data_IF_627019918383
#
_entry.id   IF_627019918383
#
_cell.length_a   1.000
_cell.length_b   1.000
_cell.length_c   1.000
_cell.angle_alpha   90.00
_cell.angle_beta   90.00
_cell.angle_gamma   90.00
#
_symmetry.space_group_name_H-M   'P 1'
#
loop_
_entity.id
_entity.type
_entity.pdbx_description
1 polymer ?
#
# COMPACT_ATOMS: atom_id res chain seq x y z
N UNK A 1 -81.88 55.53 -0.80
CA UNK A 1 -82.69 54.24 -1.54
C UNK A 1 -82.16 53.75 -2.50
N UNK A 2 -82.73 52.64 -2.85
CA UNK A 2 -82.04 51.58 -3.76
C UNK A 2 -81.02 50.85 -3.40
N UNK A 3 -81.50 49.64 -3.05
CA UNK A 3 -81.98 48.03 -3.81
C UNK A 3 -81.05 47.64 -4.09
N UNK A 4 -79.99 46.72 -4.00
CA UNK A 4 -80.17 45.03 -4.36
C UNK A 4 -79.68 44.71 -5.68
N UNK A 5 -78.87 44.04 -5.97
CA UNK A 5 -79.01 42.32 -6.20
C UNK A 5 -77.89 41.89 -7.11
N UNK A 6 -77.32 40.76 -7.04
CA UNK A 6 -77.47 39.60 -7.84
C UNK A 6 -75.90 39.26 -8.27
N UNK A 7 -75.26 38.36 -7.86
CA UNK A 7 -74.88 37.23 -9.03
C UNK A 7 -73.95 37.08 -10.48
N UNK A 8 -73.20 36.39 -10.72
CA UNK A 8 -72.51 34.52 -10.19
C UNK A 8 -71.44 34.21 -11.34
N UNK A 9 -70.69 33.17 -11.26
CA UNK A 9 -69.97 32.53 -11.98
C UNK A 9 -68.71 33.05 -12.06
N UNK A 10 -67.11 32.31 -12.27
CA UNK A 10 -67.19 30.76 -11.73
C UNK A 10 -65.47 30.50 -11.58
N UNK A 11 -65.79 29.15 -10.73
CA UNK A 11 -64.57 28.80 -10.87
C UNK A 11 -63.43 28.40 -12.62
N UNK A 12 -62.21 28.51 -11.87
CA UNK A 12 -61.18 27.28 -12.14
C UNK A 12 -59.93 27.34 -11.68
N UNK A 13 -59.67 26.00 -11.02
CA UNK A 13 -58.21 25.62 -10.40
C UNK A 13 -56.49 26.17 -10.49
N UNK A 14 -56.67 26.01 -8.64
CA UNK A 14 -55.43 25.74 -8.22
C UNK A 14 -54.46 24.92 -9.05
N UNK A 15 -53.06 25.22 -9.51
CA UNK A 15 -52.03 23.99 -9.52
C UNK A 15 -51.10 24.77 -9.51
N UNK A 16 -50.00 24.10 -9.05
CA UNK A 16 -48.70 25.18 -8.96
C UNK A 16 -47.51 25.13 -8.08
N UNK A 17 -47.54 23.61 -7.25
CA UNK A 17 -46.33 22.86 -6.35
C UNK A 17 -45.92 23.75 -5.25
N UNK A 18 -46.40 23.63 -4.35
CA UNK A 18 -46.19 23.63 -2.81
C UNK A 18 -44.93 22.43 -2.50
N UNK A 19 -43.61 22.68 -2.83
CA UNK A 19 -42.37 21.71 -2.77
C UNK A 19 -42.63 21.41 -1.44
N UNK A 20 -43.41 20.19 -0.65
CA UNK A 20 -43.00 19.80 0.32
C UNK A 20 -41.69 18.86 0.02
N UNK A 21 -40.79 19.90 0.93
CA UNK A 21 -39.78 19.23 1.09
C UNK A 21 -39.75 18.24 2.56
N UNK A 22 -40.28 16.59 2.06
CA UNK A 22 -39.73 16.08 3.02
C UNK A 22 -38.38 15.66 3.30
N UNK A 23 -38.13 16.37 4.93
CA UNK A 23 -36.85 16.00 5.04
C UNK A 23 -37.27 14.32 5.28
N UNK A 24 -36.65 13.58 4.45
CA UNK A 24 -36.19 12.44 4.99
C UNK A 24 -35.12 12.33 5.52
N UNK A 25 -35.09 11.79 6.60
CA UNK A 25 -34.35 11.77 7.87
C UNK A 25 -33.51 10.35 7.08
N UNK A 26 -32.73 10.42 6.39
CA UNK A 26 -32.10 8.95 6.21
C UNK A 26 -31.18 9.14 7.33
N UNK A 27 -32.00 7.93 8.54
CA UNK A 27 -31.30 7.47 9.59
C UNK A 27 -30.15 6.81 8.90
N UNK A 28 -28.85 7.45 9.13
CA UNK A 28 -27.85 6.26 8.82
C UNK A 28 -27.46 5.58 9.75
N UNK A 29 -27.58 4.04 9.59
CA UNK A 29 -27.66 2.99 10.01
C UNK A 29 -26.12 3.25 10.89
N UNK A 30 -26.06 3.13 12.41
CA UNK A 30 -24.75 3.86 12.72
C UNK A 30 -24.44 1.94 12.55
N UNK A 31 -23.12 2.00 12.33
CA UNK A 31 -22.56 0.12 11.86
C UNK A 31 -22.76 -0.09 13.36
N UNK A 32 -22.91 -1.72 13.29
CA UNK A 32 -23.31 -2.37 14.89
C UNK A 32 -21.99 -1.90 15.04
N UNK A 33 -21.49 -1.98 16.46
CA UNK A 33 -20.50 -1.61 17.61
C UNK A 33 -19.06 -2.60 17.67
N UNK A 34 -19.66 -3.96 17.18
CA UNK A 34 -18.68 -4.77 16.71
C UNK A 34 -17.53 -4.84 15.77
N UNK A 35 -18.38 -4.11 14.60
CA UNK A 35 -17.12 -3.84 13.89
C UNK A 35 -16.55 -2.58 13.72
N UNK A 36 -16.51 -1.45 14.78
CA UNK A 36 -15.82 -0.92 15.62
C UNK A 36 -14.96 -1.37 16.47
N UNK A 37 -15.15 -2.19 17.13
CA UNK A 37 -14.16 -2.96 18.29
C UNK A 37 -13.41 -4.14 17.49
N UNK A 38 -13.73 -4.96 16.34
CA UNK A 38 -13.11 -6.09 15.30
C UNK A 38 -11.96 -4.54 14.82
N UNK A 39 -12.18 -3.73 14.55
CA UNK A 39 -11.58 -2.95 13.36
C UNK A 39 -9.99 -2.06 14.58
N UNK A 40 -10.72 -1.85 16.06
CA UNK A 40 -9.77 -1.54 16.88
C UNK A 40 -8.63 -2.68 17.32
N UNK A 41 -9.37 -3.72 17.54
CA UNK A 41 -8.39 -4.70 17.78
C UNK A 41 -7.35 -5.14 16.85
N UNK A 42 -7.94 -5.71 15.09
CA UNK A 42 -6.98 -5.83 14.40
C UNK A 42 -5.71 -4.53 14.01
N UNK A 43 -6.42 -3.14 14.34
CA UNK A 43 -5.07 -2.00 14.09
C UNK A 43 -4.59 -2.35 15.37
N UNK A 44 -4.68 -2.52 16.52
CA UNK A 44 -3.89 -2.98 17.31
C UNK A 44 -2.56 -3.36 17.45
N UNK A 45 -3.19 -5.23 16.94
CA UNK A 45 -2.65 -6.25 16.59
C UNK A 45 -1.21 -5.86 15.58
N UNK A 46 -2.08 -5.24 14.63
CA UNK A 46 -1.20 -4.57 13.48
C UNK A 46 0.07 -4.06 14.14
N UNK A 47 -0.30 -2.81 14.93
CA UNK A 47 0.53 -2.05 16.07
C UNK A 47 1.60 -2.17 16.68
N UNK A 48 0.89 -3.51 17.21
CA UNK A 48 1.96 -4.35 18.09
C UNK A 48 3.05 -5.00 17.17
N UNK A 49 2.97 -5.53 16.08
CA UNK A 49 4.20 -6.10 15.36
C UNK A 49 4.43 -4.99 14.28
N UNK A 50 4.18 -3.95 14.22
CA UNK A 50 4.93 -3.14 13.43
C UNK A 50 5.93 -2.65 14.43
N UNK A 51 6.04 -2.66 15.91
CA UNK A 51 6.72 -2.08 16.72
C UNK A 51 7.62 -3.33 17.32
N UNK A 52 7.19 -4.51 16.66
CA UNK A 52 7.97 -5.61 17.65
C UNK A 52 8.89 -6.10 16.40
N UNK A 53 8.87 -5.42 14.66
CA UNK A 53 9.68 -5.40 13.54
C UNK A 53 10.33 -4.46 13.68
N UNK A 54 10.19 -3.16 14.21
CA UNK A 54 11.05 -2.04 14.19
C UNK A 54 11.89 -2.05 15.51
N UNK A 55 11.29 -3.13 16.70
CA UNK A 55 12.38 -3.47 17.31
C UNK A 55 13.74 -4.37 16.42
N UNK A 56 13.60 -5.11 16.02
CA UNK A 56 14.27 -5.86 15.24
C UNK A 56 15.36 -4.92 14.56
N UNK A 57 14.99 -3.95 14.23
CA UNK A 57 15.81 -3.01 13.10
C UNK A 57 16.91 -1.91 13.94
N UNK A 58 15.82 -1.10 14.97
CA UNK A 58 16.02 -0.39 15.55
C UNK A 58 15.24 0.07 17.48
N UNK A 59 15.83 -0.55 18.17
CA UNK A 59 15.07 -0.64 19.55
C UNK A 59 14.88 1.23 19.64
N UNK A 60 15.88 2.02 19.68
CA UNK A 60 15.79 3.46 19.86
C UNK A 60 14.70 4.28 18.98
N UNK A 61 14.53 3.45 17.58
CA UNK A 61 13.33 4.04 17.16
C UNK A 61 12.13 4.16 17.56
N UNK A 62 11.71 2.71 17.89
CA UNK A 62 10.46 2.01 19.05
C UNK A 62 10.38 3.51 19.81
N UNK A 63 11.28 3.64 20.28
CA UNK A 63 10.97 4.55 22.02
C UNK A 63 10.79 6.30 20.92
N UNK A 64 11.69 6.63 20.06
CA UNK A 64 10.97 7.84 19.39
C UNK A 64 9.41 7.95 19.10
N UNK A 65 9.30 6.75 18.91
CA UNK A 65 8.00 6.44 17.70
C UNK A 65 6.75 7.12 19.22
N UNK A 66 6.42 5.98 19.41
CA UNK A 66 6.18 6.25 21.60
C UNK A 66 6.01 7.48 21.90
N UNK A 67 7.24 8.37 21.60
CA UNK A 67 7.37 9.42 22.30
C UNK A 67 6.35 10.63 21.27
N UNK A 68 6.59 10.35 19.72
CA UNK A 68 5.65 11.07 19.06
C UNK A 68 4.07 10.71 19.46
N UNK A 69 3.82 9.31 19.64
CA UNK A 69 2.23 8.70 20.07
C UNK A 69 1.75 9.94 20.95
N UNK A 70 2.68 10.12 21.84
CA UNK A 70 1.90 11.24 23.37
C UNK A 70 1.77 12.46 22.84
N UNK A 71 2.50 13.10 21.84
CA UNK A 71 2.94 14.24 21.59
C UNK A 71 2.08 14.38 20.22
N UNK A 72 1.47 14.03 19.66
CA UNK A 72 1.15 14.28 18.49
C UNK A 72 0.58 13.16 17.31
N UNK A 73 -0.38 12.66 17.77
CA UNK A 73 -1.12 10.98 17.51
C UNK A 73 -1.50 11.05 16.02
N UNK A 74 -1.07 12.18 14.67
CA UNK A 74 -1.43 12.10 13.51
C UNK A 74 -0.03 11.74 12.68
N UNK A 75 0.85 12.72 13.64
CA UNK A 75 2.05 12.19 13.22
C UNK A 75 2.99 10.41 13.42
N UNK A 76 2.20 10.24 14.52
CA UNK A 76 2.39 8.77 14.89
C UNK A 76 1.94 7.64 13.96
N UNK A 77 0.53 8.03 13.48
CA UNK A 77 -0.18 7.27 12.84
C UNK A 77 0.58 7.14 11.48
N UNK A 78 1.06 8.58 11.25
CA UNK A 78 2.12 8.56 9.86
C UNK A 78 3.13 7.67 9.40
N UNK A 79 4.43 7.82 10.86
CA UNK A 79 5.15 7.01 10.69
C UNK A 79 5.26 5.97 11.19
N UNK A 80 4.03 5.02 11.83
CA UNK A 80 3.81 3.55 11.54
C UNK A 80 3.20 3.22 10.80
N UNK A 81 2.38 4.04 10.11
CA UNK A 81 1.84 3.25 8.70
C UNK A 81 2.67 3.06 7.55
N UNK A 82 3.83 4.29 7.43
CA UNK A 82 5.58 3.69 6.67
C UNK A 82 6.29 2.18 7.53
N UNK A 83 6.12 2.15 9.17
CA UNK A 83 6.38 1.16 10.00
C UNK A 83 6.39 -0.51 8.87
N UNK A 84 4.56 -0.23 8.64
CA UNK A 84 3.55 -0.79 8.63
C UNK A 84 3.97 -1.93 7.17
N UNK A 85 3.95 -0.37 6.53
CA UNK A 85 4.20 -0.63 4.74
C UNK A 85 5.61 -1.18 4.87
N UNK A 86 6.45 -1.32 5.35
CA UNK A 86 8.05 -1.63 5.28
C UNK A 86 7.76 -3.20 5.99
N UNK A 87 7.17 -3.59 6.98
CA UNK A 87 7.06 -4.73 7.68
C UNK A 87 6.25 -5.81 6.58
N UNK A 88 5.26 -5.11 5.99
CA UNK A 88 4.22 -5.78 4.41
C UNK A 88 5.83 -6.40 3.48
N UNK A 89 6.49 -5.59 3.13
CA UNK A 89 7.31 -5.54 2.31
C UNK A 89 8.36 -6.54 2.84
N UNK A 90 8.75 -6.77 3.84
CA UNK A 90 10.20 -7.56 4.47
C UNK A 90 9.31 -9.08 4.69
N UNK A 91 8.33 -9.18 5.18
CA UNK A 91 7.34 -10.17 5.13
C UNK A 91 6.69 -11.14 4.29
N UNK A 92 6.27 -10.38 3.24
CA UNK A 92 6.38 -11.29 1.54
C UNK A 92 7.39 -12.33 1.67
N UNK A 93 8.73 -12.39 1.93
CA UNK A 93 9.25 -13.16 1.15
C UNK A 93 9.90 -13.96 2.96
N UNK A 94 9.41 -13.80 4.51
CA UNK A 94 9.54 -14.42 4.97
C UNK A 94 9.25 -16.48 4.79
N UNK A 95 8.70 -16.69 4.52
CA UNK A 95 8.39 -17.63 4.24
C UNK A 95 9.01 -18.34 2.96
N UNK A 96 8.92 -17.37 1.69
CA UNK A 96 9.02 -17.89 0.21
C UNK A 96 11.23 -17.48 -0.23
N UNK A 97 11.72 -16.98 1.07
CA UNK A 97 12.69 -16.57 0.24
C UNK A 97 13.50 -15.85 1.25
N UNK A 98 13.81 -16.70 2.68
CA UNK A 98 13.96 -16.31 4.35
C UNK A 98 15.34 -15.70 3.93
N UNK A 99 16.46 -15.75 3.35
CA UNK A 99 17.79 -15.38 2.88
C UNK A 99 17.50 -13.48 3.08
N UNK A 100 16.25 -13.85 1.67
CA UNK A 100 16.51 -11.96 0.81
C UNK A 100 15.38 -11.92 2.67
N UNK A 101 14.43 -11.76 3.04
CA UNK A 101 14.04 -11.43 4.35
C UNK A 101 15.12 -10.88 5.65
N UNK A 102 15.98 -12.17 5.74
CA UNK A 102 17.15 -11.84 6.57
C UNK A 102 18.07 -10.36 6.11
N UNK A 103 18.28 -10.54 4.72
CA UNK A 103 18.98 -9.42 3.93
C UNK A 103 18.17 -8.20 3.86
N UNK A 104 16.81 -8.03 4.15
CA UNK A 104 15.97 -6.76 4.36
C UNK A 104 16.22 -6.25 5.53
N UNK A 105 15.81 -7.12 6.52
CA UNK A 105 15.78 -6.74 8.04
C UNK A 105 17.64 -6.02 8.14
N UNK A 106 18.09 -6.95 7.51
CA UNK A 106 19.90 -6.69 8.19
C UNK A 106 20.60 -5.04 7.44
N UNK A 107 20.08 -4.83 6.28
CA UNK A 107 19.85 -3.44 5.67
C UNK A 107 19.28 -2.53 5.97
N UNK A 108 18.26 -2.79 6.66
CA UNK A 108 17.56 -1.63 7.21
C UNK A 108 17.93 -1.09 8.80
N UNK A 109 18.44 -2.52 9.56
CA UNK A 109 19.33 -2.13 10.42
C UNK A 109 20.55 -1.65 10.37
N UNK A 110 21.33 -1.85 9.26
CA UNK A 110 22.78 -1.13 9.17
C UNK A 110 21.97 0.28 8.60
N UNK A 111 21.28 0.65 7.62
CA UNK A 111 20.46 1.84 7.31
C UNK A 111 20.81 2.85 8.54
N UNK A 112 19.90 2.26 9.31
CA UNK A 112 19.37 3.19 10.44
C UNK A 112 20.65 3.45 12.10
N UNK A 113 21.61 2.01 11.49
CA UNK A 113 22.80 2.57 13.12
C UNK A 113 23.70 3.61 11.87
N UNK A 114 23.90 4.01 10.55
CA UNK A 114 24.32 4.27 9.83
C UNK A 114 23.94 6.11 10.07
N UNK A 115 22.53 6.26 10.20
CA UNK A 115 21.88 7.39 10.53
C UNK A 115 21.87 7.75 11.63
N UNK A 116 21.62 7.41 12.73
CA UNK A 116 22.39 7.32 14.02
C UNK A 116 23.55 7.79 14.00
N UNK A 117 24.86 6.72 14.07
CA UNK A 117 26.21 7.35 13.88
C UNK A 117 26.22 8.68 12.90
N UNK A 118 25.72 9.21 11.72
CA UNK A 118 26.21 10.00 11.36
C UNK A 118 25.65 11.46 12.16
N UNK A 119 24.17 11.30 12.77
CA UNK A 119 24.27 12.38 13.95
C UNK A 119 25.03 12.30 14.59
N UNK A 120 25.35 11.63 15.89
CA UNK A 120 26.59 11.49 16.46
C UNK A 120 28.20 12.39 16.17
N UNK A 121 28.14 11.67 14.90
CA UNK A 121 29.49 12.15 14.12
C UNK A 121 29.29 14.01 14.64
N UNK A 122 28.16 14.58 13.60
CA UNK A 122 28.33 15.93 13.81
C UNK A 122 28.12 16.93 14.75
N UNK A 123 28.25 15.76 16.20
CA UNK A 123 27.87 16.12 17.58
C UNK A 123 28.66 16.15 18.24
N UNK A 124 29.90 15.20 17.71
CA UNK A 124 31.30 14.92 18.76
C UNK A 124 32.23 15.58 18.13
N UNK A 125 33.26 15.42 19.99
CA UNK A 125 34.34 16.09 19.53
C UNK A 125 35.03 15.49 18.25
N UNK A 126 36.23 15.98 18.27
CA UNK A 126 37.66 15.76 17.29
C UNK A 126 37.63 14.72 17.62
N UNK A 127 38.07 13.88 19.18
CA UNK A 127 38.78 12.80 19.19
C UNK A 127 37.71 11.69 19.15
N UNK A 128 36.28 11.69 19.46
CA UNK A 128 35.54 10.97 19.03
C UNK A 128 35.39 10.74 17.55
N UNK A 129 35.04 11.60 16.76
CA UNK A 129 34.77 11.67 15.38
C UNK A 129 35.74 10.58 14.80
N UNK A 130 36.81 10.46 14.65
CA UNK A 130 37.48 8.95 14.13
C UNK A 130 36.90 7.78 14.61
N UNK A 131 36.49 7.25 15.85
CA UNK A 131 36.11 6.30 16.26
C UNK A 131 34.92 5.84 15.16
N UNK A 132 33.64 6.89 15.08
CA UNK A 132 32.65 7.16 14.44
C UNK A 132 32.69 6.88 12.87
N UNK A 133 33.99 8.04 12.65
CA UNK A 133 34.27 7.28 11.07
C UNK A 133 34.70 5.85 10.19
N UNK A 134 35.19 5.19 11.20
CA UNK A 134 35.54 3.84 11.54
C UNK A 134 34.80 2.63 11.42
N UNK A 135 33.42 3.07 12.50
CA UNK A 135 32.69 2.26 12.49
C UNK A 135 31.43 2.49 11.20
N UNK A 136 31.12 4.13 10.88
CA UNK A 136 30.38 4.57 9.56
C UNK A 136 31.15 3.64 8.36
N UNK A 137 32.34 3.72 8.08
CA UNK A 137 33.38 2.94 6.76
C UNK A 137 32.77 1.71 6.98
N UNK A 138 33.08 0.72 8.14
CA UNK A 138 32.49 -0.45 8.19
C UNK A 138 31.02 -0.77 7.66
N UNK A 139 30.06 0.00 8.23
CA UNK A 139 28.57 0.16 8.30
C UNK A 139 28.63 0.31 6.56
N UNK A 140 28.92 1.39 6.22
CA UNK A 140 28.81 1.78 4.92
C UNK A 140 29.20 0.56 3.92
N UNK A 141 30.38 -0.40 4.19
CA UNK A 141 30.90 -1.05 2.96
C UNK A 141 29.95 -2.50 3.08
N UNK A 142 29.67 -2.60 4.27
CA UNK A 142 28.48 -4.16 4.57
C UNK A 142 27.43 -3.55 3.53
N UNK A 143 27.04 -2.31 4.16
CA UNK A 143 25.45 -1.48 3.19
C UNK A 143 25.64 -1.88 1.67
N UNK A 144 26.68 -1.21 1.02
CA UNK A 144 27.62 -1.76 -0.18
C UNK A 144 27.05 -2.62 -1.04
N UNK A 145 28.00 -3.74 -0.40
CA UNK A 145 27.96 -5.37 -0.48
C UNK A 145 26.57 -5.77 -0.64
N UNK A 146 25.85 -5.39 0.34
CA UNK A 146 23.91 -6.18 0.42
C UNK A 146 23.66 -5.58 -0.50
N UNK A 147 23.74 -4.02 -0.72
CA UNK A 147 23.11 -3.86 -1.83
C UNK A 147 23.79 -4.19 -3.15
N UNK A 148 24.72 -4.72 -3.22
CA UNK A 148 25.57 -5.15 -4.69
C UNK A 148 25.31 -6.86 -4.87
N UNK A 149 24.97 -7.37 -4.12
CA UNK A 149 24.44 -8.58 -3.81
C UNK A 149 22.96 -8.74 -4.56
N UNK A 150 21.99 -8.11 -4.11
CA UNK A 150 20.56 -7.73 -4.24
C UNK A 150 20.00 -7.50 -5.89
N UNK A 151 21.43 -6.65 -6.27
CA UNK A 151 21.58 -6.08 -7.86
C UNK A 151 21.39 -7.21 -8.36
N UNK A 152 22.82 -7.88 -8.41
CA UNK A 152 23.01 -9.29 -9.10
C UNK A 152 22.20 -10.47 -9.09
N UNK A 153 21.14 -10.42 -7.88
CA UNK A 153 20.30 -11.28 -8.02
C UNK A 153 18.69 -11.02 -9.27
N UNK A 154 18.28 -9.60 -9.04
CA UNK A 154 17.65 -9.06 -9.95
C UNK A 154 17.92 -8.70 -11.22
N UNK A 155 19.31 -9.09 -11.38
CA UNK A 155 19.56 -9.16 -12.64
C UNK A 155 19.99 -10.34 -13.32
N UNK A 156 19.94 -11.41 -12.74
CA UNK A 156 19.80 -12.78 -12.96
C UNK A 156 18.25 -13.14 -13.44
N UNK A 157 17.95 -13.29 -12.56
CA UNK A 157 16.10 -12.53 -12.48
C UNK A 157 15.66 -12.27 -14.09
N UNK A 158 15.94 -11.03 -14.09
CA UNK A 158 15.76 -10.09 -14.84
C UNK A 158 15.99 -11.35 -16.92
N UNK A 159 17.02 -11.99 -16.56
CA UNK A 159 18.28 -12.55 -17.68
C UNK A 159 17.40 -13.79 -17.62
N UNK A 160 16.65 -14.43 -16.60
CA UNK A 160 15.65 -15.58 -16.72
C UNK A 160 14.12 -14.90 -17.34
N UNK A 161 13.84 -14.25 -16.97
CA UNK A 161 12.53 -13.73 -17.91
C UNK A 161 12.68 -13.05 -18.98
N UNK A 162 14.10 -12.53 -19.40
CA UNK A 162 13.70 -12.08 -20.56
C UNK A 162 14.40 -13.61 -21.67
N UNK A 163 15.06 -14.25 -21.38
CA UNK A 163 15.13 -15.63 -22.01
C UNK A 163 13.95 -16.16 -22.40
N UNK A 164 12.96 -16.37 -21.15
CA UNK A 164 11.47 -16.90 -21.34
C UNK A 164 10.43 -16.21 -22.14
N UNK A 165 10.72 -14.68 -22.27
CA UNK A 165 10.28 -14.27 -23.33
C UNK A 165 10.53 -13.99 -24.96
N UNK A 166 11.87 -14.18 -24.91
CA UNK A 166 12.63 -14.62 -26.26
C UNK A 166 12.29 -15.92 -26.89
N UNK A 167 12.32 -16.97 -25.92
CA UNK A 167 11.60 -18.14 -26.14
C UNK A 167 10.20 -18.26 -26.47
N UNK A 168 8.78 -17.44 -25.84
CA UNK A 168 7.87 -17.61 -26.11
C UNK A 168 7.41 -16.63 -27.42
N UNK A 169 8.32 -15.64 -27.81
CA UNK A 169 8.14 -14.56 -29.09
C UNK A 169 8.29 -15.58 -29.98
N UNK A 170 9.47 -16.37 -30.54
CA UNK A 170 10.16 -17.36 -31.19
C UNK A 170 8.99 -18.50 -31.52
N UNK A 171 8.95 -18.76 -30.96
CA UNK A 171 7.51 -20.37 -30.62
C UNK A 171 5.85 -19.64 -31.41
N UNK A 172 5.75 -18.25 -30.81
CA UNK A 172 4.50 -17.79 -31.68
C UNK A 172 4.78 -17.19 -32.72
N UNK A 173 5.83 -16.64 -33.10
CA UNK A 173 6.54 -16.63 -34.50
C UNK A 173 6.43 -17.91 -35.65
N UNK A 174 7.01 -18.94 -34.93
CA UNK A 174 7.18 -19.89 -35.84
C UNK A 174 5.08 -20.96 -36.01
N UNK A 175 5.00 -20.51 -34.71
CA UNK A 175 3.57 -20.89 -34.47
C UNK A 175 1.95 -19.71 -35.55
N UNK A 176 3.10 -18.85 -36.22
CA UNK A 176 2.08 -17.26 -36.94
C UNK A 176 0.85 -17.72 -37.62
N UNK A 177 1.29 -18.78 -38.33
CA UNK A 177 0.60 -19.35 -39.43
C UNK A 177 -1.18 -20.05 -38.49
N UNK A 178 -1.03 -20.89 -38.06
CA UNK A 178 -1.59 -21.61 -37.15
C UNK A 178 -2.71 -20.82 -35.99
N UNK A 179 -1.53 -19.47 -35.42
CA UNK A 179 -2.45 -18.43 -34.51
C UNK A 179 -3.64 -17.84 -35.69
N UNK A 180 -2.94 -17.27 -36.94
CA UNK A 180 -3.81 -16.85 -37.43
C UNK A 180 -4.98 -17.49 -38.45
N UNK A 181 -5.00 -19.00 -38.47
CA UNK A 181 -5.61 -19.50 -39.12
C UNK A 181 -6.88 -20.07 -37.52
N UNK A 182 -6.43 -20.23 -36.72
CA UNK A 182 -7.82 -20.39 -35.72
C UNK A 182 -8.22 -18.82 -35.63
N UNK A 183 -7.29 -17.75 -35.82
CA UNK A 183 -8.18 -16.32 -35.30
C UNK A 183 -9.04 -15.86 -36.39
N UNK A 184 -8.63 -16.25 -37.81
CA UNK A 184 -9.57 -16.33 -39.04
C UNK A 184 -11.16 -17.33 -38.87
N UNK A 185 -11.03 -18.75 -38.11
CA UNK A 185 -11.59 -19.54 -38.06
C UNK A 185 -12.51 -18.91 -37.05
N UNK A 186 -12.55 -18.24 -36.05
CA UNK A 186 -13.11 -17.59 -34.80
C UNK A 186 -13.93 -16.56 -35.75
N UNK A 187 -13.16 -15.50 -36.00
CA UNK A 187 -14.16 -14.22 -36.49
C UNK A 187 -15.10 -14.95 -37.80
N UNK A 188 -15.07 -15.65 -38.40
CA UNK A 188 -15.97 -16.17 -39.91
C UNK A 188 -16.49 -17.32 -39.02
N UNK A 189 -17.00 -17.20 -38.03
CA UNK A 189 -18.07 -18.44 -36.92
C UNK A 189 -17.24 -19.98 -37.99
N UNK A 190 -16.51 -20.30 -38.04
CA UNK A 190 -16.52 -21.84 -38.57
C UNK A 190 -15.61 -22.44 -37.46
N UNK A 191 -15.39 -21.31 -36.26
CA UNK A 191 -14.39 -22.19 -35.00
C UNK A 191 -15.55 -23.28 -34.50
N UNK A 192 -15.27 -24.41 -34.53
CA UNK A 192 -16.27 -25.79 -33.92
C UNK A 192 -16.21 -24.84 -32.71
N UNK A 193 -17.46 -25.34 -32.14
CA UNK A 193 -18.31 -24.49 -30.95
C UNK A 193 -17.77 -25.70 -29.63
N UNK A 194 -17.04 -25.10 -28.86
CA UNK A 194 -16.61 -25.10 -27.42
C UNK A 194 -18.47 -25.57 -26.86
N UNK A 195 -18.78 -26.35 -26.78
CA UNK A 195 -19.69 -26.76 -26.24
C UNK A 195 -19.16 -26.90 -24.84
N UNK A 196 -19.70 -26.62 -24.00
CA UNK A 196 -19.58 -26.61 -22.20
C UNK A 196 -20.56 -27.44 -21.74
N UNK A 197 -20.25 -28.64 -21.41
CA UNK A 197 -21.32 -29.59 -20.96
C UNK A 197 -20.70 -29.29 -19.06
#
# INVERSE_FOLDING_TARGET
MKKTMFLMVSVLLLSGVCVQLSAQEKKIKKKPDVAVEEYSRQFAEKEREALEFLREISPEKVEKLLMVKEVNRDEYNYQLKRVLEEMMQARRFEKSDPERYERIVRTKSLEEKSQSLGRAHRQASKSEKANIEAELNKILSELFDLREENRREEVAKLETRLKELKDSLKERQENKAEIIKRRLAQLTGQSQHLEWE
#
